data_IF_235113507014
#
_entry.id   IF_235113507014
#
_cell.length_a   1.000
_cell.length_b   1.000
_cell.length_c   1.000
_cell.angle_alpha   90.00
_cell.angle_beta   90.00
_cell.angle_gamma   90.00
#
_symmetry.space_group_name_H-M   'P 1'
#
loop_
_entity.id
_entity.type
_entity.pdbx_description
1 polymer ?
#
# COMPACT_ATOMS: atom_id res chain seq x y z
N UNK A 1 17.44 8.68 53.98
CA UNK A 1 17.13 9.70 53.57
C UNK A 1 15.81 10.06 52.85
N UNK A 2 15.19 11.15 53.66
CA UNK A 2 14.10 12.15 53.42
C UNK A 2 14.02 13.33 53.10
N UNK A 3 13.23 14.09 52.28
CA UNK A 3 12.70 14.13 51.18
C UNK A 3 13.18 15.81 50.24
N UNK A 4 12.32 16.39 49.02
CA UNK A 4 12.07 17.20 48.52
C UNK A 4 13.06 17.85 47.80
N UNK A 5 12.36 18.05 46.13
CA UNK A 5 11.28 18.67 45.23
C UNK A 5 11.13 19.00 44.60
N UNK A 6 9.89 18.91 43.56
CA UNK A 6 9.38 20.30 42.77
C UNK A 6 10.10 20.66 41.26
N UNK A 7 8.90 20.95 40.76
CA UNK A 7 8.59 21.58 39.27
C UNK A 7 9.84 21.76 38.06
N UNK A 8 9.44 22.08 36.90
CA UNK A 8 8.06 22.46 36.37
C UNK A 8 7.70 22.58 35.10
N UNK A 9 6.75 21.90 34.54
CA UNK A 9 5.68 21.90 33.12
C UNK A 9 6.07 23.58 32.78
N UNK A 10 6.49 23.49 31.26
CA UNK A 10 6.51 24.52 30.45
C UNK A 10 5.72 23.88 29.12
N UNK A 11 4.39 24.55 28.98
CA UNK A 11 3.64 24.42 27.47
C UNK A 11 3.87 25.74 27.46
N UNK A 12 4.42 25.71 25.84
CA UNK A 12 4.11 27.12 24.90
C UNK A 12 3.20 26.79 24.22
N UNK A 13 1.98 26.86 24.20
CA UNK A 13 0.64 27.22 22.87
C UNK A 13 1.25 28.45 22.60
N UNK A 14 1.37 29.04 21.24
CA UNK A 14 1.29 30.05 20.17
C UNK A 14 -0.20 30.14 19.75
N UNK A 15 -0.79 31.09 20.65
CA UNK A 15 -1.80 31.61 20.29
C UNK A 15 -1.70 32.69 19.03
N UNK A 16 -1.85 32.55 17.65
CA UNK A 16 -2.44 33.62 16.45
C UNK A 16 -3.39 34.26 17.19
N UNK A 17 -3.70 35.40 17.90
CA UNK A 17 -5.11 36.38 17.16
C UNK A 17 -4.91 37.27 16.57
N UNK A 18 -5.53 36.21 15.58
CA UNK A 18 -6.17 37.57 14.44
C UNK A 18 -7.54 38.00 14.93
N UNK A 19 -7.00 39.32 15.35
CA UNK A 19 -8.28 40.38 15.93
C UNK A 19 -9.07 40.33 14.68
N UNK A 20 -10.23 40.61 14.23
CA UNK A 20 -11.34 40.77 13.26
C UNK A 20 -12.76 40.75 14.11
N UNK A 21 -13.06 41.87 13.77
CA UNK A 21 -14.03 43.42 14.64
C UNK A 21 -15.15 42.54 14.54
N UNK A 22 -15.78 42.33 15.52
CA UNK A 22 -17.44 42.48 16.13
C UNK A 22 -18.17 43.67 15.25
N UNK A 23 -18.99 43.22 14.47
CA UNK A 23 -20.15 44.89 14.48
C UNK A 23 -21.56 43.79 14.01
N UNK A 24 -22.10 44.07 15.09
CA UNK A 24 -23.03 43.49 15.93
C UNK A 24 -24.56 44.25 15.00
N UNK A 25 -25.15 43.81 14.60
CA UNK A 25 -26.16 44.12 13.36
C UNK A 25 -27.30 43.24 13.90
N UNK A 26 -28.38 43.35 14.90
CA UNK A 26 -29.57 42.70 15.04
C UNK A 26 -30.60 42.88 13.89
N UNK A 27 -30.83 41.96 13.18
CA UNK A 27 -32.32 41.21 12.59
C UNK A 27 -32.40 39.65 12.40
N UNK A 28 -33.49 39.48 13.18
CA UNK A 28 -34.18 38.25 12.76
C UNK A 28 -33.82 36.66 12.08
N UNK A 29 -34.11 36.20 13.45
CA UNK A 29 -34.11 34.25 13.07
C UNK A 29 -35.12 33.84 12.16
N UNK A 30 -35.07 32.78 12.09
CA UNK A 30 -33.79 31.76 11.81
C UNK A 30 -34.19 30.82 10.89
N UNK A 31 -32.92 30.27 10.54
CA UNK A 31 -32.48 28.75 9.56
C UNK A 31 -31.78 27.91 10.00
N UNK A 32 -32.04 26.93 9.97
CA UNK A 32 -31.00 25.66 10.66
C UNK A 32 -30.04 25.43 9.47
N UNK A 33 -28.84 25.07 9.77
CA UNK A 33 -28.19 24.52 9.05
C UNK A 33 -26.48 24.38 9.65
N UNK A 34 -26.51 22.97 10.26
CA UNK A 34 -24.95 22.56 10.54
C UNK A 34 -24.68 22.28 9.64
N UNK A 35 -23.77 23.54 8.97
CA UNK A 35 -22.95 23.35 7.37
C UNK A 35 -21.63 22.45 8.10
N UNK A 36 -21.68 20.93 8.37
CA UNK A 36 -20.73 20.05 8.02
C UNK A 36 -20.04 20.24 7.35
N UNK A 37 -18.67 20.94 7.50
CA UNK A 37 -17.75 21.08 6.54
C UNK A 37 -17.74 20.03 5.54
N UNK A 38 -17.17 19.99 4.90
CA UNK A 38 -17.20 18.86 3.57
C UNK A 38 -15.59 18.08 4.24
N UNK A 39 -15.82 16.92 4.94
CA UNK A 39 -14.60 15.94 4.60
C UNK A 39 -13.76 16.27 3.67
N UNK A 40 -12.77 16.47 3.31
CA UNK A 40 -11.56 16.43 2.61
C UNK A 40 -11.33 14.82 2.12
N UNK A 41 -12.31 14.28 1.48
CA UNK A 41 -11.95 13.61 1.09
C UNK A 41 -10.78 12.69 0.66
N UNK A 42 -9.25 12.39 1.81
CA UNK A 42 -7.74 12.22 1.56
C UNK A 42 -7.70 11.68 -0.01
N UNK A 43 -6.69 11.60 -0.99
CA UNK A 43 -6.40 10.64 -2.25
C UNK A 43 -5.37 10.09 -1.96
N UNK A 44 -6.09 8.49 -1.27
CA UNK A 44 -5.41 7.92 -0.88
C UNK A 44 -4.28 7.06 -1.96
N UNK A 45 -2.58 7.94 -1.68
CA UNK A 45 -1.84 7.26 -2.54
C UNK A 45 -1.73 5.85 -2.56
N UNK A 46 -1.93 5.03 -4.31
CA UNK A 46 -1.86 4.05 -4.72
C UNK A 46 -0.56 3.00 -4.15
N UNK A 47 -0.92 1.81 -3.37
CA UNK A 47 0.16 1.40 -2.88
C UNK A 47 1.28 1.27 -4.14
N UNK A 48 2.85 1.06 -3.66
CA UNK A 48 3.64 0.58 -4.42
C UNK A 48 3.44 -1.07 -4.72
N UNK A 49 3.56 -1.52 -5.84
CA UNK A 49 4.14 -2.62 -6.12
C UNK A 49 5.13 -3.13 -6.62
N UNK A 50 6.12 -4.30 -5.94
CA UNK A 50 7.56 -4.45 -6.42
C UNK A 50 7.31 -5.77 -6.27
N UNK A 51 8.28 -6.49 -7.42
CA UNK A 51 7.97 -8.07 -7.65
C UNK A 51 9.82 -8.74 -7.96
N UNK A 52 10.40 -8.37 -7.08
CA UNK A 52 11.88 -9.54 -6.51
C UNK A 52 12.33 -10.70 -7.12
N UNK A 53 13.57 -10.73 -7.52
CA UNK A 53 13.91 -12.24 -7.73
C UNK A 53 14.06 -13.12 -6.13
N UNK A 54 14.01 -14.25 -6.11
CA UNK A 54 14.30 -14.67 -4.42
C UNK A 54 14.81 -16.08 -4.81
N UNK A 55 15.41 -16.55 -3.95
CA UNK A 55 16.23 -17.80 -3.57
C UNK A 55 16.03 -18.42 -2.39
N UNK A 56 16.18 -19.84 -1.98
CA UNK A 56 16.51 -20.06 -1.03
C UNK A 56 17.34 -20.14 -0.55
N UNK A 57 18.82 -19.99 -1.33
CA UNK A 57 20.07 -20.11 -0.73
C UNK A 57 20.67 -18.62 -1.13
N UNK A 58 21.82 -18.36 -0.32
CA UNK A 58 22.70 -17.15 -0.29
C UNK A 58 22.75 -17.04 -1.92
N UNK A 59 23.05 -16.08 -2.36
CA UNK A 59 23.22 -15.07 -4.00
C UNK A 59 23.64 -13.93 -3.31
N UNK A 60 25.26 -13.83 -4.02
CA UNK A 60 26.17 -12.44 -4.14
C UNK A 60 24.90 -11.34 -4.58
N UNK A 61 24.64 -10.26 -3.51
CA UNK A 61 24.32 -8.90 -4.26
C UNK A 61 22.63 -9.20 -3.67
N UNK A 62 22.19 -10.74 -3.05
CA UNK A 62 21.13 -10.40 -2.26
C UNK A 62 21.03 -9.98 -1.18
N UNK A 63 19.90 -9.40 -0.40
CA UNK A 63 19.40 -9.64 0.74
C UNK A 63 18.72 -10.28 1.49
N UNK A 64 19.25 -11.23 2.58
CA UNK A 64 18.23 -11.78 3.29
C UNK A 64 17.26 -11.19 4.03
N UNK A 65 15.90 -12.15 3.80
CA UNK A 65 14.91 -11.42 5.04
C UNK A 65 14.41 -12.79 5.71
N UNK A 66 14.40 -13.06 6.65
CA UNK A 66 14.12 -13.81 7.86
C UNK A 66 12.48 -13.99 7.78
N UNK A 67 11.71 -14.96 7.30
CA UNK A 67 10.58 -15.26 7.34
C UNK A 67 10.18 -15.83 9.16
N UNK A 68 11.06 -16.58 9.28
CA UNK A 68 11.05 -16.99 11.13
C UNK A 68 12.50 -17.34 11.27
N UNK A 69 12.34 -17.71 12.29
CA UNK A 69 13.43 -17.98 13.21
C UNK A 69 13.95 -19.60 12.51
N UNK A 70 13.74 -20.08 11.68
CA UNK A 70 13.99 -21.75 10.58
C UNK A 70 14.06 -21.10 9.52
N UNK A 71 13.75 -19.73 9.15
CA UNK A 71 13.74 -19.94 7.31
C UNK A 71 14.03 -18.33 7.14
N UNK A 72 15.44 -18.23 6.16
CA UNK A 72 15.52 -16.91 5.49
C UNK A 72 15.65 -16.93 4.34
N UNK A 73 15.00 -16.30 3.30
CA UNK A 73 15.27 -16.46 1.81
C UNK A 73 15.74 -14.98 1.88
N UNK A 74 16.77 -15.33 0.21
CA UNK A 74 17.61 -14.12 -0.04
C UNK A 74 16.25 -13.28 -1.29
N UNK A 75 16.52 -12.10 -1.13
CA UNK A 75 16.26 -11.48 -2.86
C UNK A 75 16.85 -10.52 -2.88
N UNK A 76 16.31 -10.00 -4.22
CA UNK A 76 17.42 -9.40 -5.05
C UNK A 76 17.63 -7.80 -5.02
N UNK A 77 18.69 -7.08 -4.77
CA UNK A 77 18.49 -5.07 -3.80
C UNK A 77 17.80 -4.91 -4.97
N UNK A 78 17.27 -4.70 -6.12
CA UNK A 78 16.49 -4.19 -6.75
C UNK A 78 15.30 -4.86 -7.76
N UNK A 79 14.00 -4.04 -7.51
CA UNK A 79 12.71 -5.38 -8.32
C UNK A 79 12.91 -5.15 -9.48
N UNK A 80 12.57 -6.47 -9.97
CA UNK A 80 12.24 -7.05 -10.92
C UNK A 80 11.36 -6.15 -12.32
N UNK A 81 9.99 -6.27 -11.46
CA UNK A 81 8.89 -5.77 -11.72
C UNK A 81 8.52 -4.81 -10.67
N UNK A 82 8.06 -3.41 -10.88
CA UNK A 82 7.29 -2.14 -10.54
C UNK A 82 5.96 -1.89 -11.19
N UNK A 83 5.37 -0.97 -10.50
CA UNK A 83 3.92 -1.03 -10.96
C UNK A 83 4.17 -0.54 -12.50
N UNK A 84 5.00 0.23 -12.76
CA UNK A 84 5.35 1.02 -14.38
C UNK A 84 5.14 -0.33 -15.55
N UNK A 85 5.32 -1.53 -15.35
CA UNK A 85 5.16 -2.65 -15.79
C UNK A 85 4.00 -2.86 -15.76
N UNK A 86 2.77 -2.60 -15.14
CA UNK A 86 1.64 -3.37 -14.82
C UNK A 86 0.39 -2.73 -15.61
N UNK A 87 0.01 -3.70 -16.48
CA UNK A 87 -1.34 -3.01 -17.24
C UNK A 87 -2.54 -3.49 -16.47
N UNK A 88 -2.78 -4.81 -15.99
CA UNK A 88 -3.57 -5.76 -15.47
C UNK A 88 -3.84 -5.54 -14.09
N UNK A 89 -4.67 -5.98 -13.16
CA UNK A 89 -4.81 -6.42 -12.11
C UNK A 89 -6.12 -7.20 -12.03
N UNK A 90 -6.11 -8.58 -11.58
CA UNK A 90 -7.69 -9.22 -11.59
C UNK A 90 -7.49 -10.42 -10.53
N UNK A 91 -8.61 -11.02 -9.80
CA UNK A 91 -8.64 -11.99 -9.05
C UNK A 91 -9.36 -13.28 -10.15
N UNK A 92 -8.28 -14.16 -9.69
CA UNK A 92 -8.57 -15.30 -10.53
C UNK A 92 -8.41 -16.51 -9.85
N UNK A 93 -8.94 -17.70 -10.01
CA UNK A 93 -8.81 -19.16 -9.11
C UNK A 93 -8.40 -20.09 -9.78
N UNK A 94 -7.58 -21.14 -9.23
CA UNK A 94 -7.79 -22.34 -10.18
C UNK A 94 -8.49 -23.26 -10.20
N UNK A 95 -8.18 -24.66 -10.42
CA UNK A 95 -9.12 -25.65 -10.54
C UNK A 95 -9.20 -26.65 -9.47
N UNK A 96 -8.16 -25.91 -8.33
CA UNK A 96 -8.22 -26.18 -6.93
C UNK A 96 -8.89 -25.18 -6.15
N UNK A 97 -9.58 -24.28 -6.40
CA UNK A 97 -10.05 -23.30 -5.78
C UNK A 97 -9.50 -22.25 -4.79
N UNK A 98 -7.71 -22.21 -5.14
CA UNK A 98 -6.96 -21.63 -4.61
C UNK A 98 -6.53 -19.84 -5.55
N UNK A 99 -6.67 -19.08 -4.50
CA UNK A 99 -7.02 -18.01 -5.11
C UNK A 99 -5.50 -17.47 -5.71
N UNK A 100 -5.65 -16.15 -6.38
CA UNK A 100 -4.42 -15.61 -7.49
C UNK A 100 -4.76 -13.82 -7.62
N UNK A 101 -3.91 -13.41 -7.28
CA UNK A 101 -3.58 -12.02 -7.66
C UNK A 101 -3.22 -12.30 -9.47
N UNK A 102 -3.82 -11.99 -10.20
CA UNK A 102 -3.24 -12.14 -11.46
C UNK A 102 -2.56 -10.64 -12.18
N UNK A 103 -1.65 -10.28 -12.28
CA UNK A 103 -1.17 -9.28 -12.94
C UNK A 103 -0.15 -9.06 -14.35
N UNK A 104 -1.69 -8.62 -15.31
CA UNK A 104 -1.27 -8.46 -16.60
C UNK A 104 -0.11 -7.25 -17.17
N UNK A 105 1.22 -7.82 -17.73
CA UNK A 105 2.32 -6.59 -17.66
C UNK A 105 2.51 -6.24 -18.88
N UNK A 106 3.03 -5.11 -19.52
CA UNK A 106 3.22 -5.34 -20.41
C UNK A 106 4.66 -5.79 -21.18
N UNK A 107 5.01 -5.63 -22.55
CA UNK A 107 5.83 -6.57 -22.79
C UNK A 107 7.31 -6.10 -22.69
N UNK A 108 7.65 -4.97 -21.88
CA UNK A 108 8.55 -5.32 -21.20
C UNK A 108 8.72 -6.06 -19.64
N UNK A 109 7.96 -5.73 -19.25
CA UNK A 109 8.03 -6.94 -17.74
C UNK A 109 7.74 -8.66 -18.10
N UNK A 110 7.05 -7.99 -19.52
CA UNK A 110 6.87 -9.64 -19.26
C UNK A 110 8.18 -10.31 -19.86
N UNK A 111 9.22 -9.68 -20.71
CA UNK A 111 10.66 -9.53 -20.89
C UNK A 111 11.38 -9.70 -19.34
N UNK A 112 11.38 -9.06 -19.05
CA UNK A 112 12.55 -9.07 -17.80
C UNK A 112 11.74 -10.48 -16.90
N UNK A 113 10.46 -11.17 -16.57
CA UNK A 113 9.90 -12.57 -16.49
C UNK A 113 10.96 -13.33 -16.97
N UNK A 114 11.41 -13.24 -18.14
CA UNK A 114 12.06 -14.65 -18.74
C UNK A 114 12.84 -14.47 -18.72
N UNK A 115 14.02 -13.16 -17.81
CA UNK A 115 14.92 -13.58 -17.90
C UNK A 115 15.87 -14.37 -16.32
N UNK A 116 14.71 -14.69 -15.74
CA UNK A 116 14.46 -15.57 -13.93
C UNK A 116 15.23 -16.75 -14.17
N UNK A 117 16.18 -17.51 -13.98
CA UNK A 117 16.48 -18.51 -13.84
C UNK A 117 15.80 -19.73 -13.14
N UNK A 118 15.32 -20.86 -13.52
CA UNK A 118 14.17 -21.58 -13.19
C UNK A 118 14.40 -22.27 -11.77
N UNK A 119 15.83 -21.80 -11.04
CA UNK A 119 16.22 -22.22 -9.34
C UNK A 119 16.13 -20.83 -9.00
N UNK A 120 15.22 -19.60 -9.47
CA UNK A 120 14.78 -18.85 -8.86
C UNK A 120 13.42 -18.50 -8.63
N UNK A 121 12.98 -18.25 -7.80
CA UNK A 121 11.66 -17.75 -7.36
C UNK A 121 10.77 -16.37 -7.16
N UNK A 122 10.04 -15.91 -6.73
CA UNK A 122 9.56 -14.75 -6.73
C UNK A 122 9.09 -13.87 -5.54
N UNK A 123 9.54 -12.71 -4.76
CA UNK A 123 8.96 -12.42 -3.62
C UNK A 123 8.51 -10.93 -4.75
N UNK A 124 6.78 -10.80 -4.11
CA UNK A 124 5.97 -9.92 -4.34
C UNK A 124 5.72 -9.09 -3.13
N UNK A 125 6.10 -7.63 -3.25
CA UNK A 125 5.64 -6.66 -1.87
C UNK A 125 4.91 -6.30 -2.81
N UNK A 126 3.56 -5.15 -1.63
CA UNK A 126 2.84 -4.50 -1.90
C UNK A 126 3.04 -3.49 -0.87
N UNK A 127 2.77 -2.42 -0.94
CA UNK A 127 2.86 -1.16 0.15
C UNK A 127 4.04 -1.27 1.25
N UNK A 128 5.24 -2.00 1.09
CA UNK A 128 6.41 -2.52 1.47
C UNK A 128 5.99 -3.69 2.44
N UNK A 129 5.13 -4.38 2.60
CA UNK A 129 4.36 -5.37 3.05
C UNK A 129 5.02 -7.20 2.02
N UNK A 130 5.98 -7.87 2.28
CA UNK A 130 5.93 -9.36 2.26
C UNK A 130 4.41 -9.79 1.42
N UNK A 131 3.95 -9.77 0.80
CA UNK A 131 3.19 -10.55 0.11
C UNK A 131 2.62 -11.78 -0.74
N UNK A 132 3.88 -12.14 -0.80
CA UNK A 132 3.68 -13.38 -1.41
C UNK A 132 5.35 -13.90 -2.40
N UNK A 133 5.88 -15.10 -1.99
CA UNK A 133 6.59 -15.83 -2.21
C UNK A 133 6.62 -17.07 -3.59
N UNK A 134 5.01 -17.27 -3.97
CA UNK A 134 4.55 -18.34 -4.39
C UNK A 134 3.87 -17.30 -6.36
N UNK A 135 5.24 -16.84 -7.18
CA UNK A 135 4.60 -16.24 -8.08
C UNK A 135 5.15 -17.04 -9.39
N UNK A 136 4.11 -17.20 -10.23
CA UNK A 136 4.32 -18.12 -11.38
C UNK A 136 4.40 -17.09 -12.77
N UNK A 137 4.67 -17.41 -14.05
CA UNK A 137 4.88 -16.60 -15.15
C UNK A 137 3.51 -17.34 -16.13
N UNK A 138 2.80 -16.60 -16.15
CA UNK A 138 1.73 -17.29 -17.74
C UNK A 138 2.00 -16.33 -18.58
N UNK A 139 2.84 -16.61 -20.17
CA UNK A 139 2.63 -15.70 -21.04
C UNK A 139 3.31 -14.21 -20.58
N UNK A 140 2.39 -13.49 -20.96
CA UNK A 140 1.81 -11.41 -20.34
C UNK A 140 2.01 -11.79 -18.81
N UNK A 141 1.21 -12.38 -18.43
CA UNK A 141 0.71 -12.70 -16.89
C UNK A 141 1.71 -12.82 -16.14
N UNK A 142 1.62 -12.23 -14.55
CA UNK A 142 2.22 -12.59 -13.36
C UNK A 142 1.36 -13.43 -12.38
N UNK A 143 1.51 -14.82 -11.97
CA UNK A 143 0.39 -14.63 -10.80
C UNK A 143 0.97 -15.47 -9.50
N UNK A 144 0.61 -14.44 -8.35
CA UNK A 144 0.80 -14.99 -7.26
C UNK A 144 -0.31 -14.79 -5.85
N UNK A 145 0.14 -16.11 -5.77
CA UNK A 145 -0.73 -16.99 -4.16
C UNK A 145 -1.62 -15.71 -3.50
N UNK A 146 -2.10 -15.32 -2.83
CA UNK A 146 -3.30 -15.08 -1.69
C UNK A 146 -4.36 -16.04 -1.28
N UNK A 147 -4.26 -15.21 0.40
CA UNK A 147 -4.38 -16.12 1.52
C UNK A 147 -6.15 -16.84 0.85
N UNK A 148 -7.20 -15.63 0.54
CA UNK A 148 -8.66 -15.94 -0.30
C UNK A 148 -8.98 -14.61 -0.67
N UNK A 149 -9.98 -14.45 -1.41
CA UNK A 149 -10.49 -13.58 -2.36
C UNK A 149 -10.40 -12.15 -1.35
N UNK A 150 -10.94 -11.92 -0.67
CA UNK A 150 -11.02 -10.77 0.09
C UNK A 150 -9.52 -10.64 0.67
N UNK A 151 -8.58 -11.03 0.48
CA UNK A 151 -7.09 -10.07 0.44
C UNK A 151 -6.62 -10.10 -0.96
N UNK A 152 -7.08 -10.60 -1.86
CA UNK A 152 -7.17 -10.63 -3.22
C UNK A 152 -7.60 -9.12 -3.44
N UNK A 153 -8.71 -8.58 -3.32
CA UNK A 153 -9.67 -7.61 -3.39
C UNK A 153 -9.21 -6.65 -3.03
N UNK A 154 -8.96 -6.82 -1.69
CA UNK A 154 -7.85 -5.31 -1.06
C UNK A 154 -6.70 -4.97 -1.70
N UNK A 155 -6.01 -6.25 -1.85
CA UNK A 155 -4.66 -5.69 -2.23
C UNK A 155 -4.79 -4.99 -3.59
N UNK A 156 -5.46 -5.22 -4.19
CA UNK A 156 -6.01 -4.65 -6.11
C UNK A 156 -6.42 -2.92 -5.66
N UNK A 157 -7.46 -3.09 -4.50
CA UNK A 157 -8.04 -1.72 -4.22
C UNK A 157 -6.89 -0.56 -3.62
N UNK A 158 -6.26 -1.80 -3.25
CA UNK A 158 -4.72 -0.70 -2.69
C UNK A 158 -3.76 -0.16 -3.53
N UNK A 159 -3.67 -1.10 -4.62
CA UNK A 159 -3.23 -0.78 -6.16
C UNK A 159 -3.19 -0.07 -7.33
N UNK A 160 -4.55 0.32 -6.97
CA UNK A 160 -5.38 1.12 -8.33
C UNK A 160 -5.58 2.30 -7.41
N UNK A 161 -5.73 3.26 -8.13
CA UNK A 161 -5.79 5.06 -7.38
C UNK A 161 -7.45 5.00 -7.63
N UNK A 162 -8.08 4.87 -6.54
CA UNK A 162 -8.98 5.55 -6.60
C UNK A 162 -9.74 6.82 -6.35
N UNK A 163 -10.67 7.19 -7.73
CA UNK A 163 -11.02 8.79 -7.56
C UNK A 163 -11.50 9.10 -6.27
N UNK A 164 -11.20 10.05 -5.77
CA UNK A 164 -11.68 10.80 -4.98
C UNK A 164 -13.45 10.46 -5.45
N UNK A 165 -14.15 9.63 -4.33
CA UNK A 165 -15.83 10.23 -4.41
C UNK A 165 -16.18 11.33 -4.72
N UNK A 166 -16.85 11.72 -5.76
CA UNK A 166 -17.27 13.20 -5.72
C UNK A 166 -18.74 12.78 -5.26
N UNK A 167 -18.69 14.18 -4.46
CA UNK A 167 -20.07 14.63 -3.60
C UNK A 167 -20.80 14.46 -4.37
N UNK A 168 -21.73 13.47 -3.89
CA UNK A 168 -23.38 12.80 -5.03
C UNK A 168 -24.04 14.93 -5.10
N UNK A 169 -24.24 14.77 -6.19
CA UNK A 169 -25.01 15.85 -6.14
C UNK A 169 -26.82 15.69 -5.58
N UNK A 170 -27.15 16.22 -4.43
CA UNK A 170 -28.80 16.51 -3.65
C UNK A 170 -28.82 17.26 -4.84
#
# INVERSE_FOLDING_TARGET
MKPITKSALSVISLVVALAGCQSVNNATAPAAGTATAPAQAAVRQPAAVSVFMASNVAVKGYRPLRLNDKQTIYVSAQPLINRSHIRGLDVVRDTQNRTFVKMTLNPQGAALLKTVPKNRGYATVVGGQLVSLTGVRQGSDFLFSVANQQAATSLIHSIVPQPASQPAKS
#
